data_IF_506881240056
#
_entry.id   IF_506881240056
#
_cell.length_a   1.000
_cell.length_b   1.000
_cell.length_c   1.000
_cell.angle_alpha   90.00
_cell.angle_beta   90.00
_cell.angle_gamma   90.00
#
_symmetry.space_group_name_H-M   'P 1'
#
loop_
_entity.id
_entity.type
_entity.pdbx_description
1 polymer ?
#
# COMPACT_ATOMS: atom_id res chain seq x y z
N UNK A 1 -10.70 -2.98 -12.47
CA UNK A 1 -9.22 -2.10 -11.97
C UNK A 1 -9.53 -0.26 -11.95
N UNK A 2 -9.34 0.25 -11.22
CA UNK A 2 -9.24 1.93 -10.89
C UNK A 2 -8.57 1.99 -11.78
N UNK A 3 -7.78 2.31 -12.92
CA UNK A 3 -6.30 2.97 -13.35
C UNK A 3 -6.19 4.32 -12.59
N UNK A 4 -6.51 4.81 -11.56
CA UNK A 4 -5.82 6.14 -10.42
C UNK A 4 -5.71 4.70 -9.12
N UNK A 5 -5.74 3.87 -8.95
CA UNK A 5 -5.39 3.21 -7.71
C UNK A 5 -4.48 2.11 -7.91
N UNK A 6 -3.33 2.83 -7.53
CA UNK A 6 -2.37 2.03 -7.70
C UNK A 6 -1.93 0.45 -6.76
N UNK A 7 -2.83 1.21 -5.54
CA UNK A 7 -2.60 0.36 -4.52
C UNK A 7 -3.77 -0.45 -3.93
N UNK A 8 -4.19 -1.80 -3.11
CA UNK A 8 -4.96 -2.65 -2.99
C UNK A 8 -5.98 -1.70 -1.52
N UNK A 9 -7.28 -1.43 -1.71
CA UNK A 9 -8.00 -1.18 -0.91
C UNK A 9 -8.02 -1.32 0.79
N UNK A 10 -7.42 -3.02 0.97
CA UNK A 10 -7.69 -3.05 2.14
C UNK A 10 -5.76 -2.82 2.77
N UNK A 11 -4.88 -3.22 1.76
CA UNK A 11 -3.67 -3.54 2.11
C UNK A 11 -3.07 -2.59 1.84
N UNK A 12 -3.44 -1.40 1.21
CA UNK A 12 -2.27 -0.33 0.64
C UNK A 12 -1.40 -1.13 -0.32
N UNK A 13 -0.97 -2.17 -0.77
CA UNK A 13 -0.19 -2.77 -1.35
C UNK A 13 0.12 -2.73 -2.90
N UNK A 14 0.61 -2.41 -3.62
CA UNK A 14 0.24 -2.79 -5.62
C UNK A 14 -0.03 -4.29 -5.38
N UNK A 15 -0.17 -4.88 -6.66
CA UNK A 15 -0.50 -5.64 -6.87
C UNK A 15 1.40 -6.60 -7.43
N UNK A 16 1.76 -5.42 -7.94
CA UNK A 16 3.33 -6.18 -7.74
C UNK A 16 3.48 -6.70 -6.25
N UNK A 17 3.80 -6.38 -5.74
CA UNK A 17 4.28 -6.34 -3.78
C UNK A 17 3.20 -7.90 -3.64
N UNK A 18 2.29 -7.71 -4.07
CA UNK A 18 1.29 -9.02 -3.58
C UNK A 18 1.35 -10.27 -4.33
N UNK A 19 1.84 -10.21 -5.31
CA UNK A 19 2.10 -11.41 -6.13
C UNK A 19 3.27 -11.76 -6.12
N UNK A 20 4.18 -10.69 -5.61
CA UNK A 20 5.61 -11.00 -5.18
C UNK A 20 6.06 -11.47 -3.75
N UNK A 21 5.08 -11.11 -3.12
CA UNK A 21 5.19 -11.57 -2.02
C UNK A 21 6.00 -12.63 -1.27
N UNK A 22 5.57 -13.83 -1.68
CA UNK A 22 5.87 -15.24 -1.73
C UNK A 22 7.98 -14.95 -1.50
N UNK A 23 7.89 -14.53 -2.94
CA UNK A 23 9.17 -15.14 -3.24
C UNK A 23 10.34 -13.43 -3.03
N UNK A 24 9.45 -12.48 -2.67
CA UNK A 24 10.45 -11.27 -1.96
C UNK A 24 11.23 -11.49 -0.75
N UNK A 25 12.11 -10.72 -0.28
CA UNK A 25 13.06 -11.19 1.06
C UNK A 25 12.69 -10.07 2.05
N UNK A 26 12.96 -10.61 3.26
CA UNK A 26 12.82 -10.26 4.59
C UNK A 26 12.97 -8.34 4.80
N UNK A 27 13.56 -8.12 4.09
CA UNK A 27 14.27 -6.84 4.05
C UNK A 27 13.39 -5.78 3.05
N UNK A 28 12.81 -6.64 1.94
CA UNK A 28 12.40 -6.04 0.96
C UNK A 28 10.73 -5.81 1.43
N UNK A 29 10.26 -6.80 2.29
CA UNK A 29 8.88 -7.26 2.71
C UNK A 29 8.99 -5.92 4.06
N UNK A 30 9.90 -5.62 4.69
CA UNK A 30 9.92 -4.63 5.91
C UNK A 30 9.84 -3.35 5.14
N UNK A 31 10.72 -2.86 4.09
CA UNK A 31 10.26 -1.85 3.13
C UNK A 31 8.99 -1.24 2.82
N UNK A 32 8.54 -2.68 2.22
CA UNK A 32 6.96 -2.15 1.72
C UNK A 32 6.12 -2.16 2.88
N UNK A 33 6.60 -2.97 4.09
CA UNK A 33 5.51 -2.39 5.61
C UNK A 33 5.54 -1.24 6.04
N UNK A 34 6.74 -0.96 6.30
CA UNK A 34 7.37 0.57 6.62
C UNK A 34 6.44 1.69 5.99
N UNK A 35 5.93 1.41 4.28
CA UNK A 35 5.62 2.06 3.55
C UNK A 35 4.29 2.08 3.42
N UNK A 36 3.68 1.18 4.21
CA UNK A 36 2.21 1.21 4.22
C UNK A 36 0.98 2.34 5.27
N UNK A 37 1.57 3.18 6.83
CA UNK A 37 1.41 4.08 7.26
C UNK A 37 1.33 5.36 6.58
N UNK A 38 2.52 5.56 5.63
CA UNK A 38 2.31 6.83 4.41
C UNK A 38 1.17 6.50 3.58
N UNK A 39 1.10 5.30 2.59
CA UNK A 39 -0.16 5.30 2.12
C UNK A 39 -1.56 5.51 2.54
N UNK A 40 -0.97 4.93 3.68
CA UNK A 40 -2.51 5.08 4.54
C UNK A 40 -2.84 6.68 4.54
N UNK A 41 -2.17 6.88 5.16
CA UNK A 41 -2.57 9.13 5.29
C UNK A 41 -2.30 9.57 4.42
N UNK A 42 -2.18 9.22 3.43
CA UNK A 42 -1.93 9.73 1.94
C UNK A 42 -3.34 9.47 0.51
N UNK A 43 -3.97 8.04 1.22
CA UNK A 43 -5.51 7.52 1.24
C UNK A 43 -6.44 7.96 1.58
N UNK A 44 -5.84 8.83 3.29
CA UNK A 44 -6.99 8.93 4.18
C UNK A 44 -7.14 10.29 4.34
N UNK A 45 -6.36 10.79 3.24
CA UNK A 45 -6.80 12.49 3.07
C UNK A 45 -7.81 13.11 2.43
N UNK A 46 -9.30 12.96 2.75
CA UNK A 46 -10.34 13.78 2.35
C UNK A 46 -10.10 14.33 4.37
N UNK A 47 -10.34 15.29 4.44
CA UNK A 47 -10.15 16.32 5.46
C UNK A 47 -11.81 16.65 5.58
N UNK A 48 -12.86 16.16 5.80
CA UNK A 48 -13.93 16.97 6.30
C UNK A 48 -14.32 15.71 7.58
N UNK A 49 -14.16 16.56 8.78
CA UNK A 49 -14.85 16.89 9.83
C UNK A 49 -13.59 17.45 10.46
N UNK A 50 -14.64 18.33 11.44
CA UNK A 50 -15.58 19.64 11.65
C UNK A 50 -15.32 18.98 13.60
#
# INVERSE_FOLDING_TARGET
MDAARRYCVGCLRTLQEIAGWAEMAEEDRAAVLARLPERRQACAIRPEEG
#
